data_IF_393544458814
#
_entry.id   IF_393544458814
#
_cell.length_a   1.000
_cell.length_b   1.000
_cell.length_c   1.000
_cell.angle_alpha   90.00
_cell.angle_beta   90.00
_cell.angle_gamma   90.00
#
_symmetry.space_group_name_H-M   'P 1'
#
loop_
_entity.id
_entity.type
_entity.pdbx_description
1 polymer ?
#
# COMPACT_ATOMS: atom_id res chain seq x y z
N UNK A 1 34.08 7.00 -31.22
CA UNK A 1 33.41 6.26 -29.96
C UNK A 1 32.29 7.27 -29.11
N UNK A 2 31.33 7.61 -29.02
CA UNK A 2 30.94 8.10 -27.76
C UNK A 2 30.40 7.39 -26.70
N UNK A 3 31.37 7.59 -25.66
CA UNK A 3 30.58 7.21 -24.46
C UNK A 3 29.63 8.19 -23.79
N UNK A 4 28.12 7.50 -24.05
CA UNK A 4 27.25 8.35 -23.51
C UNK A 4 27.52 8.33 -22.01
N UNK A 5 27.48 9.18 -20.92
CA UNK A 5 27.48 9.18 -19.78
C UNK A 5 26.23 9.04 -19.27
N UNK A 6 26.05 8.03 -19.34
CA UNK A 6 24.86 7.14 -18.35
C UNK A 6 25.48 7.67 -16.55
N UNK A 7 24.72 9.54 -16.64
CA UNK A 7 24.94 9.78 -14.70
C UNK A 7 23.71 8.23 -14.26
N UNK A 8 24.43 7.65 -13.00
CA UNK A 8 23.96 6.59 -13.01
C UNK A 8 22.61 7.55 -12.02
N UNK A 9 21.50 7.79 -12.10
CA UNK A 9 20.43 7.93 -11.39
C UNK A 9 20.31 7.42 -10.19
N UNK A 10 20.24 7.94 -9.00
CA UNK A 10 19.66 7.32 -7.78
C UNK A 10 18.53 6.54 -7.83
N UNK A 11 18.89 5.51 -7.38
CA UNK A 11 17.61 4.40 -6.90
C UNK A 11 16.99 5.06 -5.90
N UNK A 12 15.52 5.83 -6.23
CA UNK A 12 14.73 6.19 -5.08
C UNK A 12 13.33 5.10 -4.63
N UNK A 13 13.49 4.83 -3.72
CA UNK A 13 12.54 3.31 -3.16
C UNK A 13 11.53 4.39 -2.07
N UNK A 14 10.51 4.10 -2.68
CA UNK A 14 9.21 4.19 -1.34
C UNK A 14 8.13 3.05 -1.30
N UNK A 15 8.28 2.53 -0.28
CA UNK A 15 7.33 1.54 -0.03
C UNK A 15 5.91 1.79 0.92
N UNK A 16 5.12 2.07 -0.02
CA UNK A 16 4.14 2.64 0.31
C UNK A 16 2.97 1.73 1.67
N UNK A 17 3.22 0.48 1.72
CA UNK A 17 2.66 0.00 2.22
C UNK A 17 3.63 -1.25 3.12
N UNK A 18 3.36 -1.48 4.38
CA UNK A 18 4.65 -2.07 5.13
C UNK A 18 3.93 -2.34 6.86
N UNK A 19 3.85 -3.54 7.31
CA UNK A 19 3.49 -3.79 8.60
C UNK A 19 4.60 -3.76 9.33
N UNK A 20 5.03 -2.70 10.16
CA UNK A 20 6.48 -2.76 10.51
C UNK A 20 6.87 -3.09 11.92
N UNK A 21 5.31 -2.97 12.53
CA UNK A 21 5.19 -3.24 14.03
C UNK A 21 4.71 -4.87 13.94
N UNK A 22 4.46 -5.29 13.07
CA UNK A 22 4.98 -7.44 13.18
C UNK A 22 5.50 -7.41 13.81
N UNK A 23 5.85 -8.36 14.84
CA UNK A 23 6.98 -8.72 15.95
C UNK A 23 8.05 -9.42 15.14
N UNK A 24 8.24 -10.08 13.61
CA UNK A 24 8.48 -10.50 13.35
C UNK A 24 9.95 -9.57 12.59
N UNK A 25 9.15 -8.40 12.79
CA UNK A 25 10.16 -7.39 12.04
C UNK A 25 10.84 -6.37 13.25
N UNK A 26 10.49 -6.76 14.12
CA UNK A 26 10.50 -5.98 15.52
C UNK A 26 12.07 -5.97 16.33
N UNK A 27 12.70 -4.73 16.38
CA UNK A 27 13.51 -4.51 16.85
C UNK A 27 14.96 -4.47 15.73
N UNK A 28 14.09 -4.71 14.29
CA UNK A 28 15.94 -4.38 13.17
C UNK A 28 15.80 -3.20 12.66
N UNK A 29 16.82 -2.55 13.55
CA UNK A 29 17.56 -1.54 13.21
C UNK A 29 17.99 -1.31 12.15
N UNK A 30 18.01 -1.80 11.18
CA UNK A 30 18.50 -1.70 9.34
C UNK A 30 17.03 -2.27 8.99
N UNK A 31 15.80 -1.54 8.95
CA UNK A 31 14.47 -1.88 8.09
C UNK A 31 14.63 -0.63 7.21
N UNK A 32 15.10 0.08 7.45
CA UNK A 32 15.00 1.24 6.44
C UNK A 32 16.37 1.39 5.58
N UNK A 33 16.96 0.49 5.83
CA UNK A 33 18.53 0.66 4.91
C UNK A 33 18.00 0.21 3.44
N UNK A 34 18.60 1.66 2.57
CA UNK A 34 18.77 1.92 1.31
C UNK A 34 17.35 2.29 0.70
N UNK A 35 15.54 2.09 1.61
CA UNK A 35 14.76 2.58 1.59
C UNK A 35 14.77 4.15 1.61
N UNK A 36 14.33 4.99 0.66
CA UNK A 36 14.36 6.70 1.21
C UNK A 36 12.84 6.54 2.11
N UNK A 37 11.82 5.95 1.64
CA UNK A 37 10.89 6.14 2.56
C UNK A 37 9.83 5.36 2.40
N UNK A 38 8.99 5.04 3.59
CA UNK A 38 7.87 4.22 3.89
C UNK A 38 6.94 4.63 4.69
N UNK A 39 5.42 3.73 4.59
CA UNK A 39 4.44 3.90 4.87
C UNK A 39 4.17 2.75 6.29
N UNK A 40 4.22 2.79 7.36
CA UNK A 40 3.69 1.69 8.30
C UNK A 40 2.51 1.79 8.28
N UNK A 41 1.60 0.72 8.39
CA UNK A 41 0.28 0.34 8.19
C UNK A 41 0.22 0.16 10.34
N UNK A 42 -0.83 0.80 10.66
CA UNK A 42 -1.31 0.72 12.18
C UNK A 42 -2.70 -0.12 11.99
N UNK A 43 -3.05 -1.25 12.63
CA UNK A 43 -3.68 -1.77 13.17
C UNK A 43 -4.31 -1.27 14.58
N UNK A 44 -5.39 -0.65 14.87
CA UNK A 44 -5.72 -0.19 16.53
C UNK A 44 -5.87 -1.39 17.19
N UNK A 45 -4.60 -1.47 18.24
CA UNK A 45 -4.65 -2.68 18.99
C UNK A 45 -3.48 -3.31 19.06
N UNK A 46 -2.39 -2.66 18.27
CA UNK A 46 -1.19 -3.35 18.15
C UNK A 46 -0.25 -2.71 18.84
N UNK A 47 -0.77 -1.41 19.42
CA UNK A 47 0.03 -0.63 20.53
C UNK A 47 0.38 0.95 19.63
N UNK A 48 -0.26 1.81 19.96
CA UNK A 48 -0.76 3.17 19.77
C UNK A 48 0.94 3.97 19.30
N UNK A 49 1.44 3.51 21.07
CA UNK A 49 2.99 3.86 21.74
C UNK A 49 4.03 3.65 20.75
N UNK A 50 4.35 2.55 19.65
CA UNK A 50 5.02 1.59 19.19
C UNK A 50 4.92 2.39 18.19
N UNK A 51 3.74 2.66 17.60
CA UNK A 51 3.75 3.18 16.08
C UNK A 51 4.08 4.90 16.23
N UNK A 52 3.39 5.31 16.97
CA UNK A 52 4.45 6.86 17.04
C UNK A 52 5.38 6.88 17.31
N UNK A 53 6.26 5.93 17.79
CA UNK A 53 8.11 5.84 18.03
C UNK A 53 8.27 5.80 16.43
N UNK A 54 7.47 4.62 15.85
CA UNK A 54 8.07 4.71 14.69
C UNK A 54 7.79 5.91 13.62
N UNK A 55 6.82 6.67 14.21
CA UNK A 55 6.86 8.01 12.76
C UNK A 55 7.67 9.21 13.92
N UNK A 56 8.52 8.84 14.92
CA UNK A 56 9.57 9.23 15.17
C UNK A 56 11.34 9.64 13.97
N UNK A 57 11.14 8.58 13.20
CA UNK A 57 11.52 8.54 12.35
C UNK A 57 11.53 9.11 10.62
N UNK A 58 12.22 10.19 10.05
CA UNK A 58 12.12 11.30 9.39
C UNK A 58 11.49 10.29 7.91
N UNK A 59 11.77 8.97 7.68
CA UNK A 59 11.46 8.34 6.69
C UNK A 59 10.69 7.71 6.69
N UNK A 60 9.66 7.46 7.77
CA UNK A 60 8.37 6.83 8.20
C UNK A 60 7.20 7.86 8.08
N UNK A 61 6.46 7.48 7.68
CA UNK A 61 5.05 8.11 7.27
C UNK A 61 4.36 6.83 8.16
N UNK A 62 3.04 7.13 8.00
CA UNK A 62 1.89 6.64 8.87
C UNK A 62 0.38 6.28 7.60
N UNK A 63 -0.44 4.87 7.88
CA UNK A 63 -1.66 4.45 7.71
C UNK A 63 -2.24 4.58 8.88
N UNK A 64 -3.54 4.68 9.26
CA UNK A 64 -3.89 3.95 10.31
C UNK A 64 -5.35 3.45 10.04
N UNK A 65 -5.62 2.21 10.04
CA UNK A 65 -7.03 1.64 9.64
C UNK A 65 -7.64 0.51 10.25
N UNK A 66 -8.96 -0.02 10.41
CA UNK A 66 -9.51 -1.07 10.56
C UNK A 66 -9.67 -2.23 9.84
N UNK A 67 -8.76 -3.27 9.67
CA UNK A 67 -8.75 -4.24 8.34
C UNK A 67 -10.06 -4.96 8.55
N UNK A 68 -10.27 -5.23 7.46
CA UNK A 68 -11.69 -6.04 7.21
C UNK A 68 -11.77 -7.88 7.76
N UNK A 69 -10.73 -8.26 8.44
CA UNK A 69 -10.29 -9.03 9.28
C UNK A 69 -10.84 -8.82 10.76
N UNK A 70 -10.66 -7.42 11.03
CA UNK A 70 -10.85 -7.17 12.10
C UNK A 70 -11.98 -6.42 12.67
N UNK A 71 -13.34 -6.20 11.59
CA UNK A 71 -14.26 -5.44 11.19
C UNK A 71 -15.47 -5.35 12.18
N UNK A 72 -15.55 -6.57 12.66
CA UNK A 72 -16.28 -6.94 13.84
C UNK A 72 -15.74 -6.20 15.59
N UNK A 73 -14.83 -6.01 15.65
CA UNK A 73 -14.28 -4.94 16.93
C UNK A 73 -13.98 -3.81 16.33
N UNK A 74 -14.69 -3.04 15.21
CA UNK A 74 -14.36 -1.51 15.16
C UNK A 74 -15.11 -0.70 16.02
N UNK A 75 -16.00 -0.66 16.37
CA UNK A 75 -16.93 0.64 17.81
C UNK A 75 -15.48 0.71 18.54
N UNK A 76 -14.85 -0.73 19.32
CA UNK A 76 -13.98 -0.81 20.24
C UNK A 76 -12.71 -0.20 20.17
N UNK A 77 -12.24 -0.06 18.34
CA UNK A 77 -11.06 0.37 18.22
C UNK A 77 -11.60 1.84 17.70
N UNK A 78 -12.28 2.74 17.76
CA UNK A 78 -12.80 3.76 16.83
C UNK A 78 -11.69 5.14 17.96
N UNK A 79 -11.55 4.89 18.76
CA UNK A 79 -10.77 5.71 19.73
C UNK A 79 -9.24 5.49 19.27
N UNK A 80 -8.71 4.42 19.38
CA UNK A 80 -7.76 4.38 19.37
C UNK A 80 -7.09 4.54 18.01
N UNK A 81 -8.18 4.70 16.87
CA UNK A 81 -8.41 4.72 15.43
C UNK A 81 -8.17 5.93 15.11
N UNK A 82 -8.75 7.02 15.73
CA UNK A 82 -9.20 8.58 16.01
C UNK A 82 -7.74 8.94 16.37
N UNK A 83 -7.38 8.63 17.08
CA UNK A 83 -5.70 8.95 18.06
C UNK A 83 -4.57 8.35 17.18
N UNK A 84 -4.33 7.67 16.29
CA UNK A 84 -3.46 7.36 15.43
C UNK A 84 -3.17 8.06 14.15
N UNK A 85 -4.61 8.28 13.62
CA UNK A 85 -4.99 9.50 12.74
C UNK A 85 -4.66 10.84 13.11
N UNK A 86 -4.40 10.98 14.45
CA UNK A 86 -4.19 12.37 14.66
C UNK A 86 -3.02 12.64 14.83
N UNK A 87 -1.81 12.11 14.43
CA UNK A 87 -0.59 12.18 14.21
C UNK A 87 0.26 12.70 12.49
N UNK A 88 0.44 13.61 13.46
CA UNK A 88 1.39 14.82 12.10
C UNK A 88 1.83 13.83 10.91
N UNK A 89 2.20 12.41 10.93
CA UNK A 89 2.81 11.63 10.00
C UNK A 89 1.84 10.58 9.78
N UNK A 90 0.59 10.69 9.78
CA UNK A 90 -0.09 9.74 9.71
C UNK A 90 -1.30 10.65 8.29
N UNK A 91 -0.84 9.96 7.26
CA UNK A 91 -1.04 10.36 6.00
C UNK A 91 -1.84 9.90 4.75
N UNK A 92 -2.38 8.90 5.70
CA UNK A 92 -3.92 7.72 5.01
C UNK A 92 -4.64 7.36 5.90
N UNK A 93 -5.81 7.33 5.75
CA UNK A 93 -6.81 6.42 6.17
C UNK A 93 -6.24 5.02 5.55
N UNK A 94 -6.46 3.81 6.61
CA UNK A 94 -6.10 2.27 5.83
C UNK A 94 -4.37 1.50 7.38
N UNK A 95 -5.38 0.30 6.43
CA UNK A 95 -5.77 -0.40 6.00
C UNK A 95 -7.19 -0.50 6.08
N UNK A 96 -8.08 -0.36 4.96
CA UNK A 96 -9.49 -0.79 5.27
C UNK A 96 -10.01 -1.20 3.76
N UNK A 97 -11.43 -1.79 4.15
CA UNK A 97 -12.10 -2.46 2.94
C UNK A 97 -12.39 -3.82 3.12
N UNK A 98 -12.58 -4.84 2.27
CA UNK A 98 -13.19 -5.99 2.10
C UNK A 98 -11.94 -7.43 1.90
N UNK A 99 -12.59 -8.06 2.78
CA UNK A 99 -11.56 -9.57 2.29
C UNK A 99 -13.00 -10.19 2.29
N UNK A 100 -13.10 -10.96 0.91
CA UNK A 100 -14.75 -12.13 0.79
C UNK A 100 -13.96 -13.38 1.27
N UNK A 101 -12.27 -13.94 0.52
CA UNK A 101 -11.27 -15.03 0.68
C UNK A 101 -11.52 -15.83 1.81
N UNK A 102 -11.25 -15.21 3.63
CA UNK A 102 -10.50 -15.02 4.38
C UNK A 102 -12.25 -15.23 5.49
N UNK A 103 -12.95 -14.11 5.48
CA UNK A 103 -13.95 -13.64 5.74
C UNK A 103 -14.04 -13.82 7.45
N UNK A 104 -13.06 -13.00 8.36
CA UNK A 104 -12.56 -13.66 9.68
C UNK A 104 -13.90 -12.30 10.29
N UNK A 105 -14.44 -11.86 9.59
CA UNK A 105 -15.25 -10.63 10.39
C UNK A 105 -16.91 -11.11 9.15
N UNK A 106 -17.81 -11.11 9.73
CA UNK A 106 -18.85 -11.16 8.33
C UNK A 106 -18.83 -10.08 7.42
N UNK A 107 -19.81 -10.51 6.40
CA UNK A 107 -19.55 -9.87 4.99
C UNK A 107 -20.32 -8.45 5.27
N UNK A 108 -20.95 -8.22 5.82
CA UNK A 108 -22.05 -6.92 6.30
C UNK A 108 -21.41 -6.04 7.17
N UNK A 109 -20.68 -6.84 7.89
CA UNK A 109 -20.27 -6.32 9.24
C UNK A 109 -18.69 -5.39 8.73
N UNK A 110 -17.92 -6.23 7.65
CA UNK A 110 -16.75 -5.71 6.90
C UNK A 110 -17.25 -4.36 5.78
N UNK A 111 -18.84 -4.20 5.27
CA UNK A 111 -18.80 -3.02 4.62
C UNK A 111 -19.17 -1.82 5.21
N UNK A 112 -19.99 -2.13 6.94
CA UNK A 112 -20.39 -1.51 7.80
C UNK A 112 -19.39 -0.64 8.27
N UNK A 113 -17.95 -1.70 8.29
CA UNK A 113 -17.02 -0.73 9.21
C UNK A 113 -16.38 -0.32 8.15
N UNK A 114 -16.13 -0.51 6.63
CA UNK A 114 -15.26 0.43 5.95
C UNK A 114 -16.31 1.64 5.07
N UNK A 115 -17.78 1.52 5.50
CA UNK A 115 -18.21 2.63 5.08
C UNK A 115 -18.03 3.61 5.98
N UNK A 116 -18.18 3.18 7.60
CA UNK A 116 -17.44 4.38 8.34
C UNK A 116 -16.30 5.06 8.06
N UNK A 117 -15.51 4.19 7.57
CA UNK A 117 -13.79 4.15 7.70
C UNK A 117 -14.14 5.38 6.57
N UNK A 118 -14.70 5.26 5.80
CA UNK A 118 -14.56 6.57 4.86
C UNK A 118 -14.90 7.78 5.11
N UNK A 119 -16.52 7.36 5.47
CA UNK A 119 -16.73 9.06 5.74
C UNK A 119 -15.71 9.74 7.22
N UNK A 120 -15.06 9.03 7.97
CA UNK A 120 -14.06 9.39 8.59
C UNK A 120 -13.01 10.11 8.20
N UNK A 121 -12.41 9.42 6.69
CA UNK A 121 -11.53 10.09 5.73
C UNK A 121 -12.07 11.16 5.33
N UNK A 122 -13.25 10.97 4.83
CA UNK A 122 -13.75 12.09 4.42
C UNK A 122 -13.61 13.43 4.99
N UNK A 123 -14.33 13.35 6.49
CA UNK A 123 -14.11 14.48 7.55
C UNK A 123 -12.97 15.34 7.56
N UNK A 124 -11.75 13.97 7.37
CA UNK A 124 -10.10 14.66 7.54
C UNK A 124 -9.22 14.70 6.63
N UNK A 125 -10.05 15.05 5.21
CA UNK A 125 -9.38 14.99 3.82
C UNK A 125 -8.45 14.25 3.80
N UNK A 126 -8.21 13.12 4.17
CA UNK A 126 -6.89 11.90 4.30
C UNK A 126 -7.65 11.11 2.88
N UNK A 127 -6.34 10.64 1.67
CA UNK A 127 -6.76 9.55 1.42
C UNK A 127 -6.77 7.96 2.06
N UNK A 128 -7.35 7.08 1.40
CA UNK A 128 -7.57 5.85 1.44
C UNK A 128 -6.47 4.67 0.81
N UNK A 129 -5.95 3.98 1.74
CA UNK A 129 -5.46 2.79 1.28
C UNK A 129 -6.38 1.21 1.45
N UNK A 130 -6.91 0.78 0.27
CA UNK A 130 -8.04 -0.07 0.20
C UNK A 130 -7.19 -1.46 0.13
N UNK A 131 -7.88 -2.49 1.05
CA UNK A 131 -8.34 -3.96 1.10
C UNK A 131 -9.21 -3.98 0.09
N UNK A 132 -8.73 -5.23 -0.77
CA UNK A 132 -9.92 -5.79 -1.91
C UNK A 132 -9.38 -7.34 -2.33
N UNK A 133 -9.68 -8.21 -1.55
CA UNK A 133 -9.58 -9.75 -1.95
C UNK A 133 -10.96 -10.58 -2.24
N UNK A 134 -11.21 -10.69 -3.13
CA UNK A 134 -12.42 -11.29 -3.69
C UNK A 134 -13.83 -10.94 -3.66
N UNK A 135 -13.66 -9.41 -3.68
CA UNK A 135 -14.20 -8.43 -3.06
C UNK A 135 -14.94 -7.08 -4.28
N UNK A 136 -14.22 -7.10 -5.22
CA UNK A 136 -13.33 -6.34 -6.30
C UNK A 136 -15.03 -5.33 -6.33
N UNK A 137 -16.12 -5.80 -6.52
CA UNK A 137 -17.67 -5.31 -7.27
C UNK A 137 -17.92 -4.55 -6.35
N UNK A 138 -18.00 -5.44 -4.79
CA UNK A 138 -18.57 -4.48 -3.56
C UNK A 138 -17.67 -3.39 -3.38
N UNK A 139 -16.42 -3.69 -3.57
CA UNK A 139 -15.46 -2.61 -2.97
C UNK A 139 -15.32 -1.29 -3.87
N UNK A 140 -15.68 -1.63 -4.85
CA UNK A 140 -16.03 -0.29 -6.23
C UNK A 140 -17.56 0.41 -5.85
N UNK A 141 -18.54 -0.42 -5.55
CA UNK A 141 -20.04 0.01 -5.12
C UNK A 141 -19.92 0.98 -3.66
N UNK A 142 -19.15 0.28 -3.02
CA UNK A 142 -18.77 1.39 -1.60
C UNK A 142 -18.35 2.58 -1.90
N UNK A 143 -16.99 2.50 -2.65
CA UNK A 143 -16.05 3.59 -2.92
C UNK A 143 -17.30 4.47 -3.66
N UNK A 144 -18.00 4.41 -4.27
CA UNK A 144 -19.10 5.02 -4.94
C UNK A 144 -19.06 6.71 -4.86
N UNK A 145 -19.53 6.68 -3.13
CA UNK A 145 -19.89 7.97 -2.46
C UNK A 145 -18.81 8.29 -1.90
N UNK A 146 -17.24 7.95 -2.22
CA UNK A 146 -15.98 8.65 -1.73
C UNK A 146 -15.48 9.94 -2.85
N UNK A 147 -15.14 10.78 -2.33
CA UNK A 147 -14.36 11.53 -2.98
C UNK A 147 -12.85 11.70 -2.81
N UNK A 148 -12.62 11.40 -1.98
CA UNK A 148 -11.01 11.32 -1.76
C UNK A 148 -10.31 10.44 -2.51
N UNK A 149 -8.73 10.41 -2.41
CA UNK A 149 -7.87 9.57 -3.15
C UNK A 149 -7.63 8.80 -2.49
N UNK A 150 -7.92 7.34 -4.03
CA UNK A 150 -8.20 5.71 -3.20
C UNK A 150 -7.04 5.23 -3.65
N UNK A 151 -6.28 4.25 -3.00
CA UNK A 151 -4.87 3.15 -3.57
C UNK A 151 -5.56 1.74 -2.90
N UNK A 152 -5.95 1.09 -4.46
CA UNK A 152 -5.73 -0.18 -4.01
C UNK A 152 -4.73 -0.72 -3.98
N UNK A 153 -4.64 -1.30 -2.53
CA UNK A 153 -3.29 -1.87 -2.46
C UNK A 153 -3.27 -3.33 -2.62
N UNK A 154 -1.78 -4.12 -2.86
CA UNK A 154 -1.28 -5.04 -3.59
C UNK A 154 -2.60 -5.48 -4.32
N UNK A 155 -2.42 -4.58 -5.24
CA UNK A 155 -3.71 -5.10 -6.61
C UNK A 155 -3.10 -6.33 -7.06
N UNK A 156 -4.68 -7.61 -7.36
CA UNK A 156 -4.15 -8.19 -7.33
C UNK A 156 -5.33 -9.17 -8.15
N UNK A 157 -6.14 -8.02 -9.16
CA UNK A 157 -7.62 -8.46 -10.03
C UNK A 157 -6.35 -8.29 -11.40
N UNK A 158 -7.44 -8.53 -12.52
CA UNK A 158 -7.14 -8.99 -13.77
C UNK A 158 -7.02 -7.50 -14.19
N UNK A 159 -6.97 -7.00 -16.06
CA UNK A 159 -6.76 -5.81 -16.74
C UNK A 159 -8.17 -5.37 -16.97
N UNK A 160 -9.23 -5.89 -16.99
CA UNK A 160 -10.58 -5.21 -16.95
C UNK A 160 -10.84 -4.49 -15.86
N UNK A 161 -10.41 -5.05 -14.93
CA UNK A 161 -10.79 -3.73 -12.79
C UNK A 161 -9.17 -3.13 -13.12
N UNK A 162 -8.95 -3.57 -13.12
CA UNK A 162 -7.40 -2.17 -13.77
C UNK A 162 -8.37 -0.85 -14.42
N UNK A 163 -8.43 -1.18 -15.72
CA UNK A 163 -9.75 -0.40 -16.37
C UNK A 163 -10.27 0.24 -15.74
N UNK A 164 -11.11 -0.57 -15.16
CA UNK A 164 -12.24 0.48 -13.88
C UNK A 164 -11.77 0.89 -13.09
N UNK A 165 -10.49 0.58 -12.01
CA UNK A 165 -9.64 1.41 -11.27
C UNK A 165 -9.24 2.56 -12.22
N UNK A 166 -8.40 2.88 -13.10
CA UNK A 166 -8.12 3.65 -13.76
C UNK A 166 -8.71 4.90 -14.03
N UNK A 167 -9.90 4.35 -14.86
CA UNK A 167 -11.39 5.03 -15.09
C UNK A 167 -11.59 6.09 -14.19
N UNK A 168 -11.84 5.30 -12.69
CA UNK A 168 -11.95 6.13 -11.46
C UNK A 168 -11.29 7.34 -10.97
N UNK A 169 -9.89 7.14 -11.84
CA UNK A 169 -8.70 7.76 -11.62
C UNK A 169 -7.85 7.22 -9.87
N UNK A 170 -8.06 6.18 -9.70
CA UNK A 170 -8.03 5.71 -8.78
C UNK A 170 -6.33 5.44 -8.73
N UNK A 171 -5.69 5.19 -7.58
CA UNK A 171 -4.10 4.86 -7.81
C UNK A 171 -4.00 2.93 -7.12
N UNK A 172 -2.87 2.43 -7.68
CA UNK A 172 -2.89 0.90 -7.74
C UNK A 172 -1.52 0.79 -7.01
N UNK A 173 -1.30 0.25 -6.08
CA UNK A 173 -0.09 -0.65 -5.89
C UNK A 173 0.25 -2.01 -5.99
N UNK A 174 1.38 -2.23 -6.05
CA UNK A 174 2.08 -3.44 -6.50
C UNK A 174 2.82 -4.21 -5.39
N UNK A 175 3.18 -5.42 -5.14
CA UNK A 175 3.78 -6.03 -3.81
C UNK A 175 4.70 -7.23 -4.66
N UNK A 176 4.87 -7.96 -3.79
CA UNK A 176 6.39 -9.12 -4.01
C UNK A 176 5.21 -10.01 -5.15
N UNK A 177 4.05 -10.22 -5.21
CA UNK A 177 3.07 -11.25 -6.03
C UNK A 177 3.21 -10.63 -7.78
N UNK A 178 3.89 -9.93 -8.18
CA UNK A 178 4.00 -9.38 -9.55
C UNK A 178 5.13 -10.37 -9.40
N UNK A 179 5.94 -10.83 -8.81
CA UNK A 179 6.88 -11.46 -9.50
C UNK A 179 6.93 -13.32 -9.53
N UNK A 180 5.66 -13.00 -8.85
CA UNK A 180 5.15 -14.88 -8.77
C UNK A 180 5.00 -15.53 -9.95
N UNK A 181 5.65 -16.31 -10.27
CA UNK A 181 5.20 -17.03 -11.64
C UNK A 181 3.77 -17.39 -11.67
N UNK A 182 2.97 -17.36 -10.91
CA UNK A 182 1.58 -17.37 -11.08
C UNK A 182 0.65 -16.21 -11.32
N UNK A 183 1.50 -15.09 -11.50
CA UNK A 183 0.69 -13.85 -11.03
C UNK A 183 0.49 -13.12 -12.94
N UNK A 184 0.35 -14.04 -13.66
CA UNK A 184 0.08 -13.42 -14.93
C UNK A 184 -0.54 -12.68 -15.19
N UNK A 185 -1.67 -13.02 -14.79
CA UNK A 185 -3.41 -12.10 -14.92
C UNK A 185 -3.02 -10.29 -14.29
N UNK A 186 -2.31 -10.24 -13.23
CA UNK A 186 -1.81 -9.32 -12.35
C UNK A 186 -0.51 -8.45 -13.26
N UNK A 187 0.52 -9.07 -14.08
CA UNK A 187 1.36 -8.42 -14.99
C UNK A 187 1.18 -8.12 -16.07
N UNK A 188 -0.68 -8.37 -16.50
CA UNK A 188 -1.10 -7.79 -17.56
C UNK A 188 -2.27 -6.77 -17.23
N UNK A 189 -2.64 -6.60 -16.15
CA UNK A 189 -3.29 -5.58 -15.47
C UNK A 189 -2.49 -4.29 -15.48
N UNK A 190 -1.20 -4.74 -14.76
CA UNK A 190 0.10 -3.93 -14.80
C UNK A 190 0.38 -3.17 -15.95
N UNK A 191 0.31 -3.68 -16.93
CA UNK A 191 0.48 -3.34 -18.70
C UNK A 191 -0.24 -2.05 -18.89
N UNK A 192 -1.55 -2.50 -18.94
CA UNK A 192 -2.43 -1.69 -18.85
C UNK A 192 -2.77 -0.01 -18.09
N UNK A 193 -2.06 -0.25 -16.89
CA UNK A 193 -2.55 0.78 -15.90
C UNK A 193 -1.59 2.03 -16.27
N UNK A 194 -2.40 3.25 -15.95
CA UNK A 194 -1.33 4.49 -16.14
C UNK A 194 -0.30 4.56 -15.15
N UNK A 195 0.57 5.18 -15.86
CA UNK A 195 2.27 5.13 -15.26
C UNK A 195 1.92 5.96 -13.84
N UNK A 196 1.31 7.07 -14.05
CA UNK A 196 1.22 7.80 -13.08
C UNK A 196 0.32 7.99 -11.94
N UNK A 197 -0.66 6.54 -11.51
CA UNK A 197 -1.00 5.89 -11.05
C UNK A 197 -1.23 4.65 -10.12
N UNK A 198 0.93 4.52 -10.32
CA UNK A 198 1.04 2.92 -9.86
C UNK A 198 2.31 3.52 -8.63
N UNK A 199 2.13 3.04 -7.61
CA UNK A 199 2.67 2.83 -6.25
C UNK A 199 3.19 1.36 -6.49
N UNK A 200 4.54 1.47 -5.37
CA UNK A 200 5.44 -0.11 -4.98
C UNK A 200 5.05 -0.44 -3.78
N UNK A 201 5.31 -1.73 -3.30
CA UNK A 201 5.05 -1.69 -1.88
C UNK A 201 5.75 -3.44 -1.56
N UNK A 202 5.90 -3.44 -0.61
CA UNK A 202 6.60 -4.69 -0.31
C UNK A 202 5.13 -5.46 0.90
N UNK A 203 4.15 -4.75 1.30
CA UNK A 203 3.27 -5.94 1.97
C UNK A 203 4.62 -6.67 3.49
N UNK A 204 5.25 -6.21 3.83
CA UNK A 204 6.24 -6.95 4.63
C UNK A 204 5.10 -6.64 5.88
N UNK A 205 5.64 -7.94 6.38
CA UNK A 205 6.34 -8.77 6.26
C UNK A 205 6.12 -10.32 5.41
N UNK A 206 4.35 -9.81 4.48
CA UNK A 206 4.23 -10.95 3.67
C UNK A 206 5.20 -10.91 2.57
N UNK A 207 4.48 -12.04 1.28
CA UNK A 207 4.58 -11.57 0.23
C UNK A 207 5.85 -11.59 -0.40
N UNK A 208 7.11 -12.14 0.30
CA UNK A 208 8.36 -12.26 0.08
C UNK A 208 8.59 -12.47 -1.76
N UNK A 209 9.37 -11.59 -2.29
CA UNK A 209 8.91 -11.34 -3.79
C UNK A 209 9.98 -12.29 -4.15
N UNK A 210 10.24 -12.85 -5.40
CA UNK A 210 11.46 -13.98 -6.33
C UNK A 210 12.84 -12.74 -6.01
N UNK A 211 13.91 -13.01 -5.85
CA UNK A 211 14.43 -14.36 -5.51
C UNK A 211 14.21 -14.87 -3.82
N UNK A 212 13.29 -13.80 -3.17
CA UNK A 212 13.48 -14.15 -1.54
C UNK A 212 11.76 -14.74 -0.94
N UNK A 213 11.53 -15.29 -1.73
CA UNK A 213 10.62 -16.43 -1.79
C UNK A 213 10.60 -17.60 -0.54
N UNK A 214 9.49 -17.74 0.37
CA UNK A 214 9.90 -18.09 1.79
C UNK A 214 10.65 -17.74 3.08
N UNK A 215 11.04 -16.04 2.99
CA UNK A 215 11.52 -15.51 4.03
C UNK A 215 10.97 -14.37 4.39
N UNK A 216 10.77 -14.13 5.46
CA UNK A 216 10.24 -12.97 5.93
C UNK A 216 10.71 -11.51 5.08
N UNK A 217 9.79 -10.91 4.36
CA UNK A 217 9.83 -9.95 3.57
C UNK A 217 10.26 -8.55 4.25
N UNK A 218 10.64 -7.60 3.63
CA UNK A 218 11.29 -6.60 4.14
C UNK A 218 11.46 -4.96 2.84
N UNK A 219 11.13 -3.68 3.76
CA UNK A 219 11.18 -2.77 3.12
C UNK A 219 12.11 -2.68 2.19
N UNK A 220 13.60 -2.68 2.01
CA UNK A 220 14.43 -3.37 1.47
C UNK A 220 14.32 -3.91 -0.11
N UNK A 221 12.88 -5.11 0.02
CA UNK A 221 13.15 -5.91 -0.96
C UNK A 221 12.00 -5.50 -2.43
N UNK A 222 11.55 -4.40 -1.92
CA UNK A 222 10.87 -3.31 -2.81
C UNK A 222 11.27 -3.15 -4.01
N UNK A 223 12.91 -3.00 -4.17
CA UNK A 223 13.47 -3.19 -5.05
C UNK A 223 13.24 -4.11 -6.16
N UNK A 224 13.27 -5.19 -5.68
CA UNK A 224 12.45 -6.53 -6.56
C UNK A 224 11.47 -6.26 -7.59
N UNK A 225 10.30 -5.50 -6.86
CA UNK A 225 9.04 -5.35 -6.83
C UNK A 225 9.06 -4.41 -8.19
N UNK A 226 9.59 -2.92 -7.99
CA UNK A 226 10.47 -2.00 -9.11
C UNK A 226 10.92 -2.45 -10.66
N UNK A 227 11.72 -3.41 -10.04
CA UNK A 227 12.63 -4.36 -11.14
C UNK A 227 11.90 -4.72 -11.86
N UNK A 228 10.82 -5.82 -11.38
CA UNK A 228 9.97 -6.24 -12.09
C UNK A 228 8.82 -5.95 -12.89
N UNK A 229 8.25 -4.59 -12.21
CA UNK A 229 7.24 -3.56 -12.95
C UNK A 229 8.71 -2.98 -13.72
N UNK A 230 9.24 -2.57 -14.03
CA UNK A 230 10.18 -1.90 -15.19
C UNK A 230 10.12 -2.69 -16.22
N UNK A 231 10.32 -3.99 -16.27
CA UNK A 231 10.86 -5.04 -17.03
C UNK A 231 8.74 -5.13 -17.81
N UNK A 232 8.03 -4.96 -17.20
CA UNK A 232 6.80 -4.98 -17.33
C UNK A 232 6.65 -4.39 -18.34
N UNK A 233 6.74 -2.73 -17.89
CA UNK A 233 6.70 -1.62 -18.26
C UNK A 233 7.53 -1.01 -19.42
N UNK A 234 8.40 -1.68 -19.67
CA UNK A 234 9.90 -1.25 -20.87
C UNK A 234 10.36 -0.13 -20.86
N UNK A 235 10.75 -0.13 -19.46
CA UNK A 235 11.82 1.09 -18.54
C UNK A 235 12.61 0.71 -17.62
N UNK A 236 13.39 1.59 -17.65
CA UNK A 236 14.54 0.90 -16.75
C UNK A 236 14.41 1.02 -15.17
N UNK A 237 14.76 0.64 -13.87
CA UNK A 237 14.80 0.44 -13.08
C UNK A 237 15.20 1.97 -12.41
N UNK A 238 15.59 2.56 -12.92
CA UNK A 238 15.97 4.09 -12.23
C UNK A 238 14.61 5.09 -12.97
N UNK A 239 14.37 5.00 -13.77
CA UNK A 239 12.98 5.30 -14.20
C UNK A 239 12.09 4.81 -13.76
N UNK A 240 11.60 3.59 -13.14
CA UNK A 240 10.46 3.52 -12.35
C UNK A 240 10.62 3.43 -11.14
N UNK A 241 11.89 3.94 -10.14
CA UNK A 241 12.19 4.34 -9.11
C UNK A 241 11.79 5.73 -8.86
N UNK A 242 12.01 6.32 -9.59
CA UNK A 242 11.42 7.89 -9.81
C UNK A 242 10.39 8.71 -9.71
N UNK A 243 9.77 7.12 -10.70
CA UNK A 243 7.78 7.33 -11.47
C UNK A 243 6.90 6.97 -9.92
N UNK A 244 7.57 5.35 -9.13
CA UNK A 244 6.29 5.22 -8.36
C UNK A 244 7.04 6.03 -6.67
N UNK A 245 8.31 7.00 -7.01
CA UNK A 245 8.14 7.38 -5.42
C UNK A 245 7.60 8.48 -5.62
N UNK A 246 7.39 9.41 -7.03
CA UNK A 246 7.22 10.94 -6.73
C UNK A 246 5.56 10.40 -6.95
N UNK A 247 4.66 9.53 -7.48
CA UNK A 247 3.31 8.94 -7.35
C UNK A 247 2.86 8.53 -6.16
N UNK A 248 3.99 7.90 -5.15
CA UNK A 248 3.82 7.92 -3.59
C UNK A 248 3.57 8.75 -2.86
N UNK A 249 4.14 10.33 -2.93
CA UNK A 249 4.79 11.05 -2.28
C UNK A 249 3.38 12.18 -3.01
N UNK A 250 3.18 12.09 -4.32
CA UNK A 250 1.63 12.93 -4.41
C UNK A 250 0.64 12.43 -4.04
N UNK A 251 0.59 10.61 -3.95
CA UNK A 251 -0.71 10.68 -3.19
C UNK A 251 -1.23 10.63 -2.07
N UNK A 252 0.15 10.75 -0.84
CA UNK A 252 0.52 10.85 0.19
C UNK A 252 0.88 12.15 0.82
N UNK A 253 0.64 13.21 0.10
CA UNK A 253 0.61 14.83 0.16
C UNK A 253 2.36 14.81 0.69
N UNK A 254 3.27 14.18 0.54
CA UNK A 254 4.73 14.19 1.30
C UNK A 254 5.61 14.95 0.74
N UNK A 255 6.43 15.76 0.76
CA UNK A 255 7.43 16.47 -0.39
C UNK A 255 8.57 16.25 -0.51
#
# INVERSE_FOLDING_TARGET
MNKKNYSSKKIKLFDSHAHLLDGRLKGDEHIMDEVDRAVTVFEPGEGIREYEKLLANPRLYGACGVHPHYADGYSEKENELVEGLGFDKTVALGETGLDFHYENSPREIQKEAFASQLKLADSLSLPVIVHSRKAFRETMRILEGFNGDVLFHCFSEGPREMEEVMERGYYVSTGGIITFPSAESVREAFKVAGNERILIETDSPYLAPVPKRGKVNRPLWVRYVAGRLAEIKGISLPEMSVMTYNNASVFFGIE
#
